data_IF_630989898669
#
_entry.id   IF_630989898669
#
_cell.length_a   1.000
_cell.length_b   1.000
_cell.length_c   1.000
_cell.angle_alpha   90.00
_cell.angle_beta   90.00
_cell.angle_gamma   90.00
#
_symmetry.space_group_name_H-M   'P 1'
#
loop_
_entity.id
_entity.type
_entity.pdbx_description
1 polymer ?
#
# COMPACT_ATOMS: atom_id res chain seq x y z
N UNK A 1 3.69 9.60 19.40
CA UNK A 1 2.83 9.42 17.75
C UNK A 1 1.86 8.75 17.97
N UNK A 2 1.04 9.01 17.49
CA UNK A 2 -0.25 8.17 17.51
C UNK A 2 -0.45 7.98 15.91
N UNK A 3 -0.44 7.05 15.08
CA UNK A 3 0.03 6.83 13.91
C UNK A 3 -1.12 5.67 13.02
N UNK A 4 -1.86 6.25 11.98
CA UNK A 4 -2.64 5.71 11.69
C UNK A 4 -2.05 4.55 10.44
N UNK A 5 -1.86 3.47 10.17
CA UNK A 5 -1.73 2.93 8.69
C UNK A 5 -2.26 2.27 8.23
N UNK A 6 -3.05 2.94 7.01
CA UNK A 6 -4.20 2.46 5.74
C UNK A 6 -3.29 1.26 5.47
N UNK A 7 -3.81 -0.23 5.17
CA UNK A 7 -3.38 -0.68 4.23
C UNK A 7 -4.40 -1.93 3.59
N UNK A 8 -4.18 -2.02 2.43
CA UNK A 8 -5.11 -2.78 1.87
C UNK A 8 -4.94 -4.06 0.88
N UNK A 9 -6.14 -5.43 1.27
CA UNK A 9 -6.13 -6.28 0.92
C UNK A 9 -6.39 -6.56 -0.53
N UNK A 10 -5.37 -7.26 -1.09
CA UNK A 10 -5.63 -7.60 -2.85
C UNK A 10 -5.56 -9.11 -2.77
N UNK A 11 -6.13 -9.41 -4.09
CA UNK A 11 -5.41 -10.75 -4.80
C UNK A 11 -4.19 -11.14 -4.85
N UNK A 12 -3.79 -12.11 -4.73
CA UNK A 12 -2.63 -12.36 -5.06
C UNK A 12 -2.22 -12.61 -6.91
N UNK A 13 -1.39 -11.81 -7.30
CA UNK A 13 -1.33 -11.65 -8.90
C UNK A 13 -0.25 -12.14 -9.28
N UNK A 14 0.43 -13.22 -8.40
CA UNK A 14 1.77 -14.39 -8.88
C UNK A 14 0.26 -15.74 -9.05
N UNK A 15 -0.65 -15.49 -8.72
CA UNK A 15 -1.51 -16.77 -8.72
C UNK A 15 -3.00 -16.53 -9.53
N UNK A 16 -2.84 -15.41 -9.98
CA UNK A 16 -4.12 -14.74 -10.99
C UNK A 16 -4.37 -15.51 -12.31
N UNK A 17 -4.80 -16.18 -12.54
CA UNK A 17 -4.76 -16.91 -13.77
C UNK A 17 -5.49 -16.24 -14.98
N UNK A 18 -4.95 -16.19 -16.37
CA UNK A 18 -5.34 -15.28 -17.26
C UNK A 18 -6.28 -16.04 -18.11
N UNK A 19 -7.44 -16.13 -18.51
CA UNK A 19 -7.91 -16.63 -18.85
C UNK A 19 -8.02 -16.48 -20.46
N UNK A 20 -8.72 -17.65 -22.18
CA UNK A 20 -8.13 -17.45 -23.27
C UNK A 20 -9.24 -16.06 -23.64
N UNK A 21 -9.89 -15.26 -23.17
CA UNK A 21 -11.13 -14.38 -23.34
C UNK A 21 -9.60 -13.12 -22.70
N UNK A 22 -8.61 -13.59 -22.05
CA UNK A 22 -7.57 -12.01 -21.58
C UNK A 22 -8.37 -11.77 -19.83
N UNK A 23 -9.61 -12.66 -19.84
CA UNK A 23 -10.16 -11.86 -18.59
C UNK A 23 -9.12 -12.38 -17.46
N UNK A 24 -9.42 -11.79 -16.24
CA UNK A 24 -8.25 -12.71 -14.63
C UNK A 24 -9.65 -13.25 -14.31
N UNK A 25 -8.80 -14.33 -13.91
CA UNK A 25 -9.70 -15.55 -12.85
C UNK A 25 -9.41 -15.39 -11.59
N UNK A 26 -10.16 -14.95 -10.50
CA UNK A 26 -9.97 -14.89 -9.18
C UNK A 26 -10.00 -15.98 -8.73
N UNK A 27 -10.81 -17.16 -9.02
CA UNK A 27 -11.33 -18.24 -8.28
C UNK A 27 -10.29 -18.89 -7.64
N UNK A 28 -10.16 -19.05 -6.52
CA UNK A 28 -9.15 -19.71 -5.43
C UNK A 28 -8.09 -19.21 -5.23
N UNK A 29 -7.61 -17.60 -5.60
CA UNK A 29 -6.90 -16.84 -5.65
C UNK A 29 -6.92 -16.31 -4.43
N UNK A 30 -5.46 -16.76 -3.41
CA UNK A 30 -5.17 -15.97 -1.58
C UNK A 30 -5.05 -14.58 -2.12
N UNK A 31 -5.42 -14.63 -0.73
CA UNK A 31 -5.88 -12.42 -0.18
C UNK A 31 -4.30 -12.21 0.83
N UNK A 32 -3.72 -11.28 -0.32
CA UNK A 32 -2.46 -10.75 0.16
C UNK A 32 -2.24 -9.08 0.94
N UNK A 33 -1.55 -8.55 2.18
CA UNK A 33 -1.67 -7.25 2.19
C UNK A 33 -0.85 -6.89 0.87
N UNK A 34 -1.34 -5.51 0.03
CA UNK A 34 -0.47 -4.60 -1.23
C UNK A 34 1.04 -4.26 -0.46
N UNK A 35 1.64 -4.64 -1.18
CA UNK A 35 3.31 -4.49 -1.33
C UNK A 35 4.04 -3.18 -0.41
N UNK A 36 2.98 -2.12 -1.00
CA UNK A 36 3.45 -0.79 -0.38
C UNK A 36 2.52 -0.36 0.68
N UNK A 37 1.63 -1.08 1.57
CA UNK A 37 1.23 -1.39 2.20
C UNK A 37 2.18 -1.72 3.28
N UNK A 38 2.77 -2.83 2.82
CA UNK A 38 3.88 -3.50 3.70
C UNK A 38 4.87 -3.26 3.97
N UNK A 39 5.60 -2.03 3.53
CA UNK A 39 6.19 -0.95 3.64
C UNK A 39 5.90 0.58 4.51
N UNK A 40 4.54 0.80 4.32
CA UNK A 40 3.84 1.93 5.54
C UNK A 40 3.89 1.07 6.80
N UNK A 41 3.45 -0.46 6.74
CA UNK A 41 3.26 -0.77 8.30
C UNK A 41 4.52 -1.14 8.66
N UNK A 42 5.67 -1.19 8.25
CA UNK A 42 7.03 -1.02 8.97
C UNK A 42 7.68 0.13 9.06
N UNK A 43 7.22 0.98 8.35
CA UNK A 43 7.62 2.51 8.77
C UNK A 43 6.61 2.86 9.93
N UNK A 44 5.50 2.79 9.81
CA UNK A 44 4.60 2.87 11.23
C UNK A 44 5.17 2.50 12.47
N UNK A 45 5.56 1.10 12.33
CA UNK A 45 6.10 0.60 13.47
C UNK A 45 7.58 0.59 13.81
N UNK A 46 8.20 1.88 12.92
CA UNK A 46 9.48 2.16 13.46
C UNK A 46 9.53 3.24 13.99
N UNK A 47 8.49 4.36 13.96
CA UNK A 47 8.18 5.50 14.17
C UNK A 47 7.41 5.86 15.86
N UNK A 48 6.79 4.12 15.76
CA UNK A 48 6.30 4.05 16.91
C UNK A 48 7.13 3.36 18.39
N UNK A 49 8.25 2.58 17.87
CA UNK A 49 9.51 2.11 18.37
C UNK A 49 10.05 3.21 19.50
N UNK A 50 9.75 4.71 19.11
CA UNK A 50 10.23 5.49 20.42
C UNK A 50 9.01 6.12 21.37
N UNK A 51 8.21 5.26 21.70
CA UNK A 51 6.91 5.65 22.53
C UNK A 51 5.29 6.09 22.09
N UNK A 52 5.26 5.64 20.76
CA UNK A 52 3.77 5.52 20.17
C UNK A 52 2.99 4.71 19.92
N UNK A 53 1.86 4.68 19.43
CA UNK A 53 0.81 3.62 19.09
C UNK A 53 1.11 3.95 17.68
N UNK A 54 0.28 2.29 16.96
CA UNK A 54 0.13 2.10 16.07
C UNK A 54 -1.43 1.49 15.72
N UNK A 55 -1.97 1.87 14.53
CA UNK A 55 -3.43 1.61 14.47
C UNK A 55 -3.57 0.66 12.41
N UNK A 56 -3.98 -0.42 12.75
CA UNK A 56 -4.04 -0.53 11.14
C UNK A 56 -5.59 -0.04 11.06
N UNK A 57 -5.48 0.43 9.74
CA UNK A 57 -6.82 0.48 9.29
C UNK A 57 -7.31 -0.16 7.70
N UNK A 58 -8.09 -0.54 7.41
CA UNK A 58 -8.26 -1.40 6.19
C UNK A 58 -10.02 -1.51 5.81
N UNK A 59 -10.11 -1.10 4.54
CA UNK A 59 -11.37 -0.67 4.25
C UNK A 59 -11.44 -2.18 2.93
N UNK A 60 -12.66 -2.89 2.45
CA UNK A 60 -12.65 -3.59 1.93
C UNK A 60 -13.96 -4.49 2.34
N UNK A 61 -13.96 -5.73 1.05
CA UNK A 61 -15.27 -6.83 1.17
C UNK A 61 -14.93 -7.70 2.71
N UNK A 62 -16.08 -8.62 3.02
CA UNK A 62 -16.20 -9.14 3.94
C UNK A 62 -15.09 -10.44 3.47
N UNK A 63 -14.91 -10.83 2.50
CA UNK A 63 -14.16 -11.65 1.27
C UNK A 63 -12.47 -11.96 1.88
N UNK A 64 -12.11 -10.62 1.72
CA UNK A 64 -10.80 -9.67 1.77
C UNK A 64 -10.60 -9.98 3.06
N UNK A 65 -10.75 -9.54 4.03
CA UNK A 65 -10.46 -9.31 5.22
C UNK A 65 -11.47 -9.61 6.37
N UNK A 66 -12.24 -10.92 5.91
CA UNK A 66 -13.11 -11.11 7.15
C UNK A 66 -12.56 -12.77 7.84
N UNK A 67 -11.35 -12.80 7.01
CA UNK A 67 -10.35 -14.31 7.43
C UNK A 67 -9.33 -13.49 8.93
N UNK A 68 -9.52 -14.65 9.73
CA UNK A 68 -8.45 -14.26 11.16
C UNK A 68 -7.05 -14.25 10.42
N UNK A 69 -7.06 -15.15 9.66
CA UNK A 69 -5.85 -15.37 8.92
C UNK A 69 -5.41 -13.95 8.22
N UNK A 70 -5.78 -12.69 7.82
CA UNK A 70 -5.42 -11.73 7.19
C UNK A 70 -5.27 -10.61 8.12
N UNK A 71 -6.16 -11.06 9.24
CA UNK A 71 -6.07 -10.00 10.27
C UNK A 71 -4.69 -10.18 11.17
N UNK A 72 -4.80 -11.55 11.10
CA UNK A 72 -3.29 -11.37 12.09
C UNK A 72 -2.27 -11.63 11.54
N UNK A 73 -2.11 -11.93 9.84
CA UNK A 73 -1.33 -11.15 9.05
C UNK A 73 -0.66 -9.53 9.53
N UNK A 74 -1.79 -8.95 9.60
CA UNK A 74 -1.80 -7.35 9.40
C UNK A 74 -1.35 -7.01 11.07
N UNK A 75 -1.59 -7.71 11.99
CA UNK A 75 -1.73 -7.41 13.17
C UNK A 75 0.28 -8.14 13.51
N UNK A 76 0.31 -9.46 13.19
CA UNK A 76 1.86 -9.39 13.18
C UNK A 76 3.04 -8.76 13.05
N UNK A 77 1.94 -7.60 11.66
CA UNK A 77 3.61 -6.59 11.56
C UNK A 77 3.76 -4.84 12.38
N UNK A 78 3.28 -5.04 13.27
CA UNK A 78 3.40 -4.18 14.27
C UNK A 78 2.18 -3.43 14.90
N UNK A 79 0.91 -3.21 14.37
CA UNK A 79 -0.31 -2.15 15.07
C UNK A 79 -0.28 -3.02 16.28
N UNK A 80 -0.64 -2.18 17.54
CA UNK A 80 -1.35 -2.34 18.74
C UNK A 80 -3.31 -2.87 18.10
N UNK A 81 -3.40 -2.41 17.47
CA UNK A 81 -4.60 -2.48 16.95
C UNK A 81 -5.41 -2.55 15.47
N UNK A 82 -6.45 -3.13 14.97
CA UNK A 82 -6.70 -3.29 13.64
C UNK A 82 -8.39 -2.86 13.57
N UNK A 83 -8.40 -1.24 13.08
CA UNK A 83 -9.58 -1.35 12.25
C UNK A 83 -9.89 -1.55 11.08
N UNK A 84 -11.33 -1.83 10.58
CA UNK A 84 -12.27 -2.53 9.85
C UNK A 84 -13.54 -1.99 9.01
N UNK A 85 -13.12 -1.75 8.08
CA UNK A 85 -14.78 -1.09 7.21
C UNK A 85 -14.73 -2.32 6.70
N UNK A 86 -15.78 -2.89 7.10
CA UNK A 86 -16.40 -4.32 5.44
C UNK A 86 -17.47 -3.78 4.99
N UNK A 87 -17.51 -3.59 3.56
CA UNK A 87 -18.67 -3.14 2.87
C UNK A 87 -18.46 -4.12 1.46
N UNK A 88 -19.46 -4.77 1.72
CA UNK A 88 -19.71 -6.24 0.37
C UNK A 88 -20.96 -5.47 -0.66
N UNK A 89 -21.40 -4.42 -0.42
CA UNK A 89 -22.00 -3.49 -1.44
C UNK A 89 -21.21 -2.69 -2.31
N UNK A 90 -19.76 -2.49 -1.74
CA UNK A 90 -18.95 -1.53 -2.27
C UNK A 90 -17.69 -2.31 -2.96
N UNK A 91 -16.77 -1.70 -4.24
CA UNK A 91 -16.05 -2.28 -4.76
C UNK A 91 -14.52 -1.89 -4.60
N UNK A 92 -14.84 -0.78 -3.67
CA UNK A 92 -13.49 0.61 -3.54
C UNK A 92 -12.89 0.28 -5.02
N UNK A 93 -13.44 0.48 -5.98
CA UNK A 93 -12.41 0.12 -7.41
C UNK A 93 -12.14 1.50 -7.53
N UNK A 94 -12.83 2.74 -6.72
CA UNK A 94 -12.58 4.45 -7.41
C UNK A 94 -11.71 4.40 -6.46
N UNK A 95 -10.66 5.37 -6.67
CA UNK A 95 -10.15 6.08 -5.83
C UNK A 95 -10.50 6.99 -4.89
N UNK A 96 -11.24 7.90 -5.50
CA UNK A 96 -11.87 9.17 -4.62
C UNK A 96 -12.61 8.18 -3.61
N UNK A 97 -13.51 7.46 -3.70
CA UNK A 97 -14.68 6.64 -3.14
C UNK A 97 -14.08 5.87 -2.22
N UNK A 98 -12.72 5.53 -2.02
CA UNK A 98 -11.99 4.58 -1.16
C UNK A 98 -11.45 5.42 -0.58
N UNK A 99 -11.03 7.11 -1.03
CA UNK A 99 -10.22 7.93 -0.67
C UNK A 99 -11.37 8.35 0.70
N UNK A 100 -12.72 8.62 0.49
CA UNK A 100 -13.91 9.35 1.25
C UNK A 100 -14.25 8.18 2.55
N UNK A 101 -14.22 6.92 1.91
CA UNK A 101 -14.45 6.01 2.98
C UNK A 101 -13.16 6.20 4.02
N UNK A 102 -11.77 6.30 3.51
CA UNK A 102 -10.69 6.52 4.54
C UNK A 102 -10.87 7.48 5.50
N UNK A 103 -10.93 8.62 4.55
CA UNK A 103 -11.04 9.73 6.06
C UNK A 103 -12.17 9.85 6.66
N UNK A 104 -13.52 9.40 6.39
CA UNK A 104 -14.58 9.16 7.56
C UNK A 104 -13.96 8.06 8.87
N UNK A 105 -13.29 7.05 8.25
CA UNK A 105 -12.75 6.06 9.09
C UNK A 105 -11.61 6.51 9.78
N UNK A 106 -10.98 7.02 9.58
CA UNK A 106 -9.78 7.95 10.09
C UNK A 106 -10.65 8.59 11.29
N UNK A 107 -11.23 9.47 10.76
CA UNK A 107 -11.96 10.28 11.66
C UNK A 107 -12.85 9.99 12.80
N UNK A 108 -13.39 8.68 12.43
CA UNK A 108 -13.93 7.74 13.00
C UNK A 108 -12.62 7.14 14.37
N UNK A 109 -11.86 6.88 13.92
CA UNK A 109 -11.15 6.28 14.61
C UNK A 109 -9.87 6.85 16.00
N UNK A 110 -10.68 8.45 16.31
CA UNK A 110 -10.11 9.07 17.25
C UNK A 110 -9.18 9.80 16.71
N UNK A 111 -8.42 10.18 17.70
CA UNK A 111 -6.76 11.14 17.63
C UNK A 111 -5.64 10.17 17.24
N UNK A 112 -5.03 11.31 16.07
CA UNK A 112 -3.91 10.88 15.55
C UNK A 112 -3.45 11.94 15.18
N UNK A 113 -1.56 11.67 15.01
CA UNK A 113 -0.82 12.48 14.35
C UNK A 113 -0.55 12.21 13.00
N UNK A 114 -0.34 11.38 12.41
CA UNK A 114 -0.07 11.21 11.26
C UNK A 114 -0.49 9.51 10.83
N UNK A 115 -0.96 9.93 9.35
CA UNK A 115 -1.81 8.80 8.56
C UNK A 115 -0.54 8.50 7.48
N UNK A 116 -0.48 6.87 7.50
CA UNK A 116 0.35 6.53 6.31
C UNK A 116 -0.27 5.63 5.49
N UNK A 117 0.15 5.65 4.40
CA UNK A 117 -0.42 5.20 3.03
C UNK A 117 0.65 4.27 2.45
N UNK A 118 0.48 3.18 1.59
CA UNK A 118 1.39 2.93 0.32
C UNK A 118 0.74 3.90 -0.91
N UNK A 119 1.91 4.40 -1.54
CA UNK A 119 1.93 4.79 -2.38
C UNK A 119 1.40 4.61 -3.34
N UNK A 120 0.85 3.18 -3.67
CA UNK A 120 -0.31 2.39 -4.46
C UNK A 120 -0.39 1.19 -3.72
N UNK A 121 -1.32 0.37 -4.47
CA UNK A 121 -1.94 -0.85 -4.40
C UNK A 121 -1.31 -1.75 -5.60
N UNK A 122 -1.06 -2.73 -5.06
CA UNK A 122 -0.72 -3.88 -5.89
C UNK A 122 -1.40 -4.23 -7.24
N UNK A 123 -2.91 -4.00 -6.84
CA UNK A 123 -3.67 -4.48 -7.83
C UNK A 123 -3.64 -3.32 -8.87
N UNK A 124 -4.12 -2.19 -8.72
CA UNK A 124 -4.93 -0.72 -9.54
C UNK A 124 -3.50 0.31 -9.52
N UNK A 125 -2.71 0.32 -8.71
CA UNK A 125 -1.56 1.33 -8.95
C UNK A 125 -2.37 2.76 -9.37
N UNK A 126 -3.08 3.58 -8.69
CA UNK A 126 -3.80 4.64 -9.00
C UNK A 126 -2.68 5.88 -8.49
N UNK A 127 -1.90 5.39 -7.69
CA UNK A 127 -1.37 6.38 -6.70
C UNK A 127 -1.91 7.59 -6.18
N UNK A 128 -3.15 8.07 -5.77
CA UNK A 128 -3.71 9.10 -5.98
C UNK A 128 -4.55 8.96 -4.51
N UNK A 129 -4.85 7.31 -3.37
CA UNK A 129 -6.05 7.60 -2.45
C UNK A 129 -5.25 8.02 -1.50
N UNK A 130 -3.84 8.15 -1.10
CA UNK A 130 -3.05 9.27 -0.31
C UNK A 130 -3.34 10.73 -0.18
N UNK A 131 -3.25 11.23 -1.02
CA UNK A 131 -3.33 12.30 -1.40
C UNK A 131 -4.71 12.95 -1.70
N UNK A 132 -5.58 11.77 -1.86
CA UNK A 132 -7.21 12.18 -1.86
C UNK A 132 -7.56 12.64 -0.19
N UNK A 133 -7.09 11.51 0.58
CA UNK A 133 -7.30 11.61 2.27
C UNK A 133 -6.76 12.55 2.91
N UNK A 134 -5.40 13.11 1.94
CA UNK A 134 -4.74 14.36 2.86
C UNK A 134 -5.87 15.41 2.36
N UNK A 135 -6.20 15.46 1.53
CA UNK A 135 -7.29 16.82 0.78
C UNK A 135 -8.43 16.71 1.61
N UNK A 136 -9.03 15.22 1.83
CA UNK A 136 -10.61 15.24 2.11
C UNK A 136 -10.55 15.65 3.93
N UNK A 137 -9.39 15.10 4.67
CA UNK A 137 -9.27 15.63 5.89
C UNK A 137 -9.01 17.35 6.02
N UNK A 138 -8.01 17.82 5.10
CA UNK A 138 -7.87 19.01 5.43
C UNK A 138 -6.36 19.44 5.58
N UNK A 139 -5.58 18.42 5.57
CA UNK A 139 -4.32 17.81 6.27
C UNK A 139 -2.80 18.03 5.05
N UNK A 140 -1.92 18.41 5.20
CA UNK A 140 -0.53 18.16 4.74
C UNK A 140 -0.73 17.23 4.10
N UNK A 141 -0.53 16.28 2.54
CA UNK A 141 -0.11 15.52 2.35
C UNK A 141 0.81 15.13 1.23
N UNK A 142 2.26 14.31 1.47
CA UNK A 142 3.19 13.79 1.01
C UNK A 142 3.21 12.78 -0.01
N UNK A 143 3.33 12.60 -0.82
CA UNK A 143 3.50 11.13 -1.53
C UNK A 143 4.96 10.92 -2.14
N UNK A 144 5.14 9.66 -2.76
CA UNK A 144 6.25 8.90 -3.17
C UNK A 144 7.70 9.66 -2.07
N UNK A 145 7.21 9.25 -1.00
CA UNK A 145 8.02 9.46 0.46
C UNK A 145 8.69 8.46 0.42
N UNK A 146 10.29 8.66 0.58
CA UNK A 146 11.68 7.52 0.58
C UNK A 146 12.46 7.80 1.67
N UNK A 147 12.32 8.02 2.98
CA UNK A 147 12.61 8.75 4.50
C UNK A 147 11.81 9.96 5.11
N UNK A 148 11.18 9.24 6.30
CA UNK A 148 10.86 9.81 7.07
C UNK A 148 11.60 9.17 8.85
N UNK A 149 12.00 10.66 8.99
CA UNK A 149 12.86 10.86 10.31
C UNK A 149 12.51 11.48 11.42
N UNK A 150 12.26 11.26 12.44
CA UNK A 150 12.03 12.32 14.33
C UNK A 150 12.98 13.58 14.23
N UNK A 151 12.86 14.43 13.82
CA UNK A 151 13.61 15.48 14.18
C UNK A 151 13.43 16.44 15.13
N UNK A 152 12.83 15.91 16.30
CA UNK A 152 12.45 16.28 17.28
C UNK A 152 10.67 16.19 17.71
N UNK A 153 10.65 16.77 19.06
CA UNK A 153 9.17 16.65 19.45
C UNK A 153 8.20 17.02 18.45
N UNK A 154 7.28 16.05 18.06
CA UNK A 154 6.48 16.44 17.23
C UNK A 154 6.53 16.75 15.40
N UNK A 155 8.07 16.82 15.44
CA UNK A 155 8.85 17.14 14.03
C UNK A 155 9.17 16.02 13.28
N UNK A 156 8.54 16.03 12.18
CA UNK A 156 9.28 14.65 10.91
C UNK A 156 9.88 15.34 10.04
N UNK A 157 10.89 14.93 9.63
CA UNK A 157 11.75 15.10 8.61
C UNK A 157 11.77 14.34 7.28
N UNK A 158 10.91 14.89 6.45
CA UNK A 158 10.42 13.77 5.24
C UNK A 158 11.55 13.93 3.98
N UNK A 159 12.04 12.91 3.34
CA UNK A 159 12.79 12.56 2.27
C UNK A 159 11.27 11.81 1.08
N UNK A 160 11.18 13.10 -0.31
CA UNK A 160 10.55 12.51 -1.11
C UNK A 160 11.36 12.18 -2.66
N UNK A 161 10.67 11.42 -2.96
CA UNK A 161 11.89 10.99 -4.53
C UNK A 161 10.46 11.95 -5.84
N UNK A 162 11.11 13.02 -6.23
CA UNK A 162 10.24 13.42 -7.43
C UNK A 162 11.33 12.85 -8.75
N UNK A 163 10.50 13.35 -10.21
CA UNK A 163 10.94 12.71 -11.09
C UNK A 163 13.20 12.57 -11.42
N UNK A 164 13.26 13.93 -11.31
CA UNK A 164 14.89 14.25 -11.44
C UNK A 164 15.64 14.67 -10.26
N UNK A 165 14.71 14.95 -8.83
CA UNK A 165 15.50 14.99 -7.40
C UNK A 165 15.06 14.19 -6.61
N UNK A 166 15.42 14.75 -5.02
CA UNK A 166 15.08 14.51 -4.23
C UNK A 166 14.65 15.63 -2.99
N UNK A 167 13.66 15.51 -3.07
CA UNK A 167 13.38 16.48 -2.22
C UNK A 167 13.10 16.42 -0.13
N UNK A 168 13.41 17.45 0.25
CA UNK A 168 13.76 17.10 1.51
C UNK A 168 12.82 18.27 2.22
N UNK A 169 12.00 17.79 3.31
CA UNK A 169 10.70 18.38 3.96
C UNK A 169 10.60 18.39 5.16
N UNK A 170 10.85 19.63 5.91
CA UNK A 170 11.35 19.69 7.02
C UNK A 170 9.47 19.94 7.77
N UNK A 171 8.79 19.31 8.08
CA UNK A 171 7.63 19.74 8.93
C UNK A 171 8.03 20.68 9.98
N UNK A 172 7.94 22.02 9.65
CA UNK A 172 8.35 22.80 11.23
C UNK A 172 7.25 22.97 12.36
N UNK A 173 7.58 22.85 13.78
CA UNK A 173 6.96 22.14 14.80
C UNK A 173 5.77 23.10 14.99
N UNK A 174 5.00 23.46 14.24
CA UNK A 174 3.74 23.96 14.46
C UNK A 174 2.50 22.88 13.60
N UNK A 175 3.39 21.42 13.60
CA UNK A 175 2.61 20.29 13.22
C UNK A 175 1.51 20.13 14.86
N UNK A 176 1.66 20.79 16.05
CA UNK A 176 0.99 20.24 16.87
C UNK A 176 -0.58 20.19 16.67
N UNK A 177 -0.96 20.98 15.52
CA UNK A 177 -2.46 21.77 15.45
C UNK A 177 -2.57 20.11 14.36
N UNK A 178 -1.84 19.91 13.53
CA UNK A 178 -2.56 19.46 11.89
C UNK A 178 -1.79 18.28 11.83
N UNK A 179 -2.48 16.97 11.82
CA UNK A 179 -1.84 15.82 11.43
C UNK A 179 -1.28 15.71 10.24
N UNK A 180 -0.55 14.84 9.64
CA UNK A 180 -0.22 14.65 8.56
C UNK A 180 -0.47 13.49 7.63
N UNK A 181 -0.61 13.30 6.18
CA UNK A 181 -0.65 12.26 5.46
C UNK A 181 0.44 11.90 4.72
N UNK A 182 1.55 10.57 4.49
CA UNK A 182 2.28 10.54 3.95
C UNK A 182 1.99 9.24 3.30
N UNK A 183 2.63 8.89 1.97
CA UNK A 183 2.46 7.76 1.09
C UNK A 183 3.53 7.93 1.12
N UNK A 184 4.45 6.67 1.37
CA UNK A 184 5.33 6.09 1.07
C UNK A 184 5.65 5.22 -0.24
N UNK A 185 6.80 5.13 -0.54
CA UNK A 185 7.20 4.38 -1.52
C UNK A 185 7.79 3.23 -1.16
N UNK A 186 8.13 1.80 -2.07
CA UNK A 186 8.90 0.42 -2.09
C UNK A 186 10.29 0.99 -1.71
N UNK A 187 10.59 2.18 -1.98
CA UNK A 187 12.60 2.93 -1.17
C UNK A 187 12.27 2.63 0.11
N UNK A 188 11.20 2.96 0.68
CA UNK A 188 11.43 3.35 2.20
C UNK A 188 12.13 2.95 3.34
N UNK A 189 11.92 1.56 2.61
CA UNK A 189 12.32 0.47 4.00
C UNK A 189 12.16 -1.24 3.24
N UNK A 190 12.60 -2.13 4.07
CA UNK A 190 12.79 -3.83 3.60
C UNK A 190 11.68 -3.78 4.78
N UNK A 191 10.33 -4.30 4.45
CA UNK A 191 9.22 -4.62 5.23
C UNK A 191 9.89 -6.48 6.19
N UNK A 192 9.89 -6.61 7.45
CA UNK A 192 10.53 -7.19 8.29
C UNK A 192 9.19 -8.31 8.01
N UNK A 193 9.59 -9.47 8.26
CA UNK A 193 9.45 -10.67 8.51
C UNK A 193 8.47 -10.87 10.06
N UNK A 194 7.31 -11.15 10.08
CA UNK A 194 6.57 -11.37 11.38
C UNK A 194 7.79 -12.59 11.64
N UNK A 195 8.10 -12.94 13.39
CA UNK A 195 8.21 -13.83 13.70
C UNK A 195 7.43 -14.61 14.48
N UNK A 196 7.44 -15.72 14.81
CA UNK A 196 6.06 -16.63 15.39
C UNK A 196 5.66 -16.10 16.64
N UNK A 197 6.73 -15.43 17.14
CA UNK A 197 6.05 -14.95 18.46
C UNK A 197 4.91 -13.84 17.88
N UNK A 198 5.16 -12.95 17.43
CA UNK A 198 4.55 -11.81 16.92
C UNK A 198 3.10 -12.23 16.40
N UNK A 199 3.39 -13.20 15.71
CA UNK A 199 2.21 -14.17 15.29
C UNK A 199 1.01 -14.11 16.14
N UNK A 200 1.73 -15.11 17.07
CA UNK A 200 0.93 -15.48 18.28
C UNK A 200 0.56 -14.38 19.39
N UNK A 201 1.36 -12.99 19.11
CA UNK A 201 0.81 -12.00 20.04
C UNK A 201 -0.20 -11.44 18.83
N UNK A 202 -0.30 -11.72 17.95
CA UNK A 202 -1.86 -10.78 16.82
C UNK A 202 -2.83 -11.25 17.14
N UNK A 203 -2.64 -12.60 17.36
CA UNK A 203 -4.13 -13.03 17.67
C UNK A 203 -4.99 -12.58 19.15
N UNK A 204 -4.25 -12.13 20.03
CA UNK A 204 -4.76 -11.49 20.85
C UNK A 204 -4.83 -9.75 21.05
N UNK A 205 -4.78 -9.33 19.70
CA UNK A 205 -4.70 -7.96 19.69
C UNK A 205 -6.04 -7.65 18.83
N UNK A 206 -6.65 -6.32 19.58
CA UNK A 206 -7.94 -5.97 19.15
C UNK A 206 -8.45 -5.60 17.89
N UNK A 207 -9.47 -5.70 17.23
CA UNK A 207 -9.83 -5.84 15.97
C UNK A 207 -11.80 -5.20 16.37
N UNK A 208 -11.54 -4.07 15.74
CA UNK A 208 -12.80 -3.24 15.77
C UNK A 208 -13.45 -3.32 14.67
N UNK A 209 -14.64 -3.24 14.33
CA UNK A 209 -15.24 -3.05 13.09
C UNK A 209 -15.65 -1.65 13.26
N UNK A 210 -15.48 -1.09 12.20
CA UNK A 210 -16.26 0.42 11.81
C UNK A 210 -17.20 0.48 11.01
N UNK A 211 -18.20 1.49 11.11
CA UNK A 211 -19.29 1.36 9.99
C UNK A 211 -18.84 2.31 8.73
N UNK A 212 -19.70 1.67 7.70
CA UNK A 212 -18.43 2.43 6.60
C UNK A 212 -19.54 3.47 6.55
N UNK A 213 -18.54 4.60 6.57
CA UNK A 213 -18.79 6.06 6.43
C UNK A 213 -19.82 5.97 5.13
N UNK A 214 -20.02 7.44 4.77
CA UNK A 214 -20.93 7.61 3.65
C UNK A 214 -19.40 8.59 2.74
N UNK A 215 -19.53 7.19 1.85
CA UNK A 215 -18.20 8.08 0.61
C UNK A 215 -19.11 8.08 -0.64
N UNK A 216 -20.24 7.89 -0.71
CA UNK A 216 -21.30 8.25 -1.87
C UNK A 216 -21.06 7.05 -3.06
N UNK A 217 -21.26 7.97 -4.13
CA UNK A 217 -21.49 6.85 -5.52
C UNK A 217 -19.88 6.57 -6.33
N UNK A 218 -19.23 5.85 -6.79
CA UNK A 218 -18.02 5.64 -7.13
C UNK A 218 -18.38 7.27 -8.82
N UNK A 219 -17.24 7.65 -8.39
CA UNK A 219 -16.91 8.63 -9.88
C UNK A 219 -16.65 8.05 -11.28
N UNK A 220 -15.72 6.94 -11.04
CA UNK A 220 -15.35 6.27 -12.49
C UNK A 220 -15.81 4.51 -12.01
N UNK A 221 -16.14 4.13 -13.26
CA UNK A 221 -16.57 2.88 -13.40
C UNK A 221 -15.44 2.34 -14.31
N UNK A 222 -15.22 0.88 -14.19
CA UNK A 222 -14.40 0.00 -14.68
C UNK A 222 -15.38 -0.41 -15.75
N UNK A 223 -14.96 -0.26 -16.91
CA UNK A 223 -15.74 -1.17 -18.23
C UNK A 223 -14.52 -2.12 -18.81
N UNK A 224 -13.87 -2.35 -18.78
CA UNK A 224 -13.38 -3.67 -19.04
C UNK A 224 -12.08 -3.99 -18.02
N UNK A 225 -11.64 -4.54 -17.85
CA UNK A 225 -9.82 -5.10 -17.06
C UNK A 225 -9.25 -6.41 -17.91
N UNK A 226 -8.55 -6.53 -18.99
CA UNK A 226 -7.93 -8.04 -19.61
C UNK A 226 -6.49 -7.34 -19.45
N UNK A 227 -5.92 -9.26 -19.36
CA UNK A 227 -4.67 -8.60 -19.51
C UNK A 227 -3.86 -8.28 -20.92
N UNK A 228 -2.82 -7.84 -20.35
CA UNK A 228 -1.82 -7.45 -22.28
C UNK A 228 -2.08 -8.67 -23.25
N UNK A 229 -2.82 -8.23 -24.35
CA UNK A 229 -2.23 -9.38 -25.59
C UNK A 229 -0.40 -9.89 -25.33
N UNK A 230 -0.30 -11.37 -25.40
CA UNK A 230 0.97 -12.00 -25.11
C UNK A 230 1.97 -11.70 -26.56
N UNK A 231 2.33 -10.97 -26.73
CA UNK A 231 3.29 -11.39 -28.66
C UNK A 231 3.79 -12.55 -28.42
N UNK A 232 4.07 -13.23 -29.31
CA UNK A 232 4.68 -14.64 -29.43
C UNK A 232 6.27 -13.95 -29.23
N UNK A 233 6.50 -14.59 -28.00
CA UNK A 233 8.22 -14.51 -27.69
C UNK A 233 9.07 -15.27 -28.67
N UNK A 234 9.88 -14.48 -29.38
CA UNK A 234 10.75 -15.42 -30.94
C UNK A 234 11.39 -16.53 -29.86
N UNK A 235 12.01 -16.31 -28.71
CA UNK A 235 12.45 -17.56 -28.12
C UNK A 235 14.08 -17.71 -28.56
N UNK A 236 14.73 -16.90 -29.17
CA UNK A 236 15.96 -17.66 -29.71
C UNK A 236 16.76 -17.18 -28.60
N UNK A 237 17.26 -18.10 -27.94
CA UNK A 237 18.63 -18.76 -27.10
C UNK A 237 19.78 -18.84 -27.94
N UNK A 238 20.65 -17.94 -27.17
CA UNK A 238 22.09 -17.66 -27.22
C UNK A 238 22.52 -18.98 -26.14
N UNK A 239 22.91 -20.26 -26.45
CA UNK A 239 23.70 -21.26 -25.79
C UNK A 239 25.23 -20.50 -25.51
N UNK A 240 25.44 -21.03 -23.94
CA UNK A 240 27.09 -20.67 -23.78
C UNK A 240 27.52 -19.14 -22.72
N UNK A 241 28.39 -19.39 -22.05
CA UNK A 241 28.78 -18.26 -21.38
C UNK A 241 30.19 -17.77 -21.62
N UNK A 242 30.37 -17.80 -22.93
CA UNK A 242 31.67 -17.49 -23.67
C UNK A 242 31.57 -16.21 -24.31
N UNK A 243 32.55 -15.72 -24.60
CA UNK A 243 32.92 -14.49 -25.59
C UNK A 243 31.85 -14.63 -27.13
N UNK A 244 31.71 -15.96 -27.59
CA UNK A 244 30.75 -16.11 -28.58
C UNK A 244 29.57 -15.77 -28.28
N UNK A 245 29.39 -16.25 -27.23
CA UNK A 245 27.73 -15.95 -26.80
C UNK A 245 27.18 -14.74 -26.14
N UNK A 246 28.53 -13.84 -25.69
CA UNK A 246 28.22 -12.50 -25.96
C UNK A 246 28.53 -11.54 -26.85
N UNK A 247 29.27 -11.66 -28.00
CA UNK A 247 28.74 -11.22 -29.31
C UNK A 247 27.82 -11.21 -30.42
N UNK A 248 27.27 -13.24 -30.02
CA UNK A 248 25.83 -13.29 -30.66
C UNK A 248 24.63 -12.55 -30.31
N UNK A 249 24.91 -11.85 -28.74
CA UNK A 249 23.79 -11.36 -28.15
C UNK A 249 23.96 -9.75 -28.63
N UNK A 250 25.07 -9.32 -28.42
CA UNK A 250 25.84 -7.89 -28.63
C UNK A 250 25.13 -7.78 -30.50
N UNK A 251 25.67 -8.52 -31.20
CA UNK A 251 24.96 -8.85 -32.49
C UNK A 251 23.27 -8.64 -32.55
N UNK A 252 22.52 -9.54 -32.04
CA UNK A 252 21.02 -8.94 -31.63
C UNK A 252 20.35 -8.18 -31.75
N UNK A 253 21.17 -7.29 -30.41
CA UNK A 253 20.71 -6.44 -30.16
C UNK A 253 20.85 -5.18 -30.93
N UNK A 254 21.99 -5.37 -31.91
CA UNK A 254 22.50 -4.17 -32.84
C UNK A 254 21.39 -4.28 -34.13
N UNK A 255 21.00 -5.61 -34.53
CA UNK A 255 19.95 -5.72 -35.29
C UNK A 255 19.21 -5.11 -35.36
N UNK A 256 18.38 -5.37 -33.73
CA UNK A 256 16.95 -4.86 -33.15
C UNK A 256 16.60 -3.47 -33.21
N UNK A 257 17.50 -3.04 -33.57
CA UNK A 257 17.98 -1.08 -32.81
C UNK A 257 18.33 -0.56 -31.62
N UNK A 258 19.19 -1.62 -30.79
CA UNK A 258 19.54 -1.00 -29.57
C UNK A 258 21.13 -0.79 -29.34
#
# INVERSE_FOLDING_TARGET
>A
MKIIVCCKVVPNEEELQVLPNRELGFNGVPWKISQYDLNALESGKQLAAGGGSMTALSIGSTEALGSSKIQKDILSRGPDSLKLVLDDSKPFQDSLQTAKAIAGAVQAAGDYDLVLCGMGSSDLYFQEVGVQVGALLGLPAVNNVTGITPAGEGVLHVERTLENEVEVLDADGNVKEDAAVLSVSSEINVPSVPAMRDIMKAGKKPVEKLDCPDCGEPSLRTLEQLAPEQQERRQELVEGDGEEAVDALVRFLKKEGF
#
